data_IF_141488553247
#
_entry.id   IF_141488553247
#
_cell.length_a   1.000
_cell.length_b   1.000
_cell.length_c   1.000
_cell.angle_alpha   90.00
_cell.angle_beta   90.00
_cell.angle_gamma   90.00
#
_symmetry.space_group_name_H-M   'P 1'
#
loop_
_entity.id
_entity.type
_entity.pdbx_description
1 polymer ?
#
# COMPACT_ATOMS: atom_id res chain seq x y z
N UNK A 1 -7.31 -11.88 5.57
CA UNK A 1 -6.65 -12.47 4.14
C UNK A 1 -5.80 -11.19 3.64
N UNK A 2 -4.44 -11.33 3.67
CA UNK A 2 -4.06 -10.18 3.37
C UNK A 2 -3.48 -9.23 2.16
N UNK A 3 -4.42 -10.38 0.89
CA UNK A 3 -4.61 -10.20 -0.17
C UNK A 3 -5.96 -9.02 -0.49
N UNK A 4 -6.72 -8.66 0.66
CA UNK A 4 -7.93 -8.25 0.22
C UNK A 4 -7.64 -6.92 0.98
N UNK A 5 -6.72 -6.88 2.32
CA UNK A 5 -6.23 -5.37 2.96
C UNK A 5 -5.53 -4.98 1.50
N UNK A 6 -4.85 -5.48 0.57
CA UNK A 6 -3.63 -4.44 0.17
C UNK A 6 -4.97 -4.35 -1.22
N UNK A 7 -5.75 -4.65 -1.66
CA UNK A 7 -6.76 -4.41 -2.60
C UNK A 7 -7.67 -3.10 -2.64
N UNK A 8 -8.00 -3.23 -0.88
CA UNK A 8 -8.32 -2.45 -0.29
C UNK A 8 -7.88 -0.65 -0.55
N UNK A 9 -6.53 -0.89 0.29
CA UNK A 9 -5.71 -0.02 0.14
C UNK A 9 -5.42 0.70 -0.92
N UNK A 10 -5.21 -0.22 -1.85
CA UNK A 10 -5.54 0.37 -3.41
C UNK A 10 -5.96 0.86 -3.77
N UNK A 11 -7.25 0.92 -3.83
CA UNK A 11 -8.49 1.25 -4.40
C UNK A 11 -8.14 2.62 -3.00
N UNK A 12 -8.09 2.69 -2.27
CA UNK A 12 -7.91 3.94 -1.29
C UNK A 12 -7.18 5.05 -1.78
N UNK A 13 -6.54 4.76 -2.64
CA UNK A 13 -5.57 5.23 -3.41
C UNK A 13 -3.89 5.40 -2.35
N UNK A 14 -3.95 4.53 -1.19
CA UNK A 14 -2.90 4.73 -0.10
C UNK A 14 -1.72 3.66 -0.32
N UNK A 15 -1.39 2.33 -1.51
CA UNK A 15 -0.73 2.00 -2.01
C UNK A 15 -0.71 1.67 -3.56
N UNK A 16 0.34 1.66 -4.13
CA UNK A 16 0.52 1.96 -5.91
C UNK A 16 1.11 0.23 -5.63
N UNK A 17 0.37 -1.00 -6.59
CA UNK A 17 0.56 -2.08 -6.51
C UNK A 17 1.83 -2.17 -8.37
N UNK A 18 3.16 -2.18 -8.34
CA UNK A 18 4.29 -2.27 -9.51
C UNK A 18 4.15 -3.83 -9.37
N UNK A 19 4.14 -4.02 -11.21
CA UNK A 19 4.76 -5.25 -11.33
C UNK A 19 5.45 -5.51 -11.98
N UNK A 20 6.53 -5.84 -12.02
CA UNK A 20 7.90 -5.79 -12.64
C UNK A 20 8.52 -7.23 -14.18
N UNK A 21 8.11 -6.84 -15.28
CA UNK A 21 7.72 -8.13 -15.92
C UNK A 21 9.60 -8.94 -16.08
N UNK A 22 10.23 -8.79 -15.17
CA UNK A 22 11.24 -9.31 -15.34
C UNK A 22 11.76 -10.72 -14.86
N UNK A 23 12.40 -11.74 -15.32
CA UNK A 23 12.96 -13.09 -14.59
C UNK A 23 13.54 -13.35 -13.55
N UNK A 24 13.19 -13.59 -12.44
CA UNK A 24 11.65 -14.22 -12.14
C UNK A 24 10.60 -12.95 -11.82
N UNK A 25 9.47 -12.81 -12.46
CA UNK A 25 8.12 -12.19 -12.43
C UNK A 25 8.24 -11.69 -10.58
N UNK A 26 8.11 -10.37 -10.83
CA UNK A 26 8.09 -9.76 -9.10
C UNK A 26 6.86 -8.59 -9.24
N UNK A 27 6.21 -8.63 -8.40
CA UNK A 27 4.88 -7.89 -7.38
C UNK A 27 5.76 -6.79 -6.45
N UNK A 28 5.75 -5.51 -6.41
CA UNK A 28 5.84 -4.75 -5.28
C UNK A 28 4.16 -3.83 -5.27
N UNK A 29 4.51 -3.97 -3.98
CA UNK A 29 3.56 -2.40 -3.21
C UNK A 29 4.24 -1.08 -2.47
N UNK A 30 4.31 -0.60 -2.79
CA UNK A 30 4.56 1.23 -2.56
C UNK A 30 3.76 1.75 -1.78
N UNK A 31 3.82 2.20 -0.93
CA UNK A 31 2.76 3.16 -0.38
C UNK A 31 2.98 4.99 -0.88
N UNK A 32 1.92 5.66 -0.84
CA UNK A 32 1.43 6.88 -2.11
C UNK A 32 1.93 8.06 -0.60
N UNK A 33 2.30 9.21 -0.91
CA UNK A 33 2.21 10.31 -0.44
C UNK A 33 1.26 10.60 0.33
N UNK A 34 -0.05 10.65 -0.19
CA UNK A 34 -1.40 9.98 1.21
C UNK A 34 -0.85 9.10 1.71
N UNK A 35 -0.83 8.10 1.63
CA UNK A 35 -0.54 7.35 2.67
C UNK A 35 0.49 7.78 3.63
N UNK A 36 1.39 8.13 3.38
CA UNK A 36 3.01 9.12 4.54
C UNK A 36 2.62 10.34 5.05
N UNK A 37 1.29 10.69 4.81
CA UNK A 37 0.64 12.05 5.28
C UNK A 37 -0.42 11.41 6.00
N UNK A 38 -0.97 10.08 6.16
CA UNK A 38 -1.99 9.49 6.80
C UNK A 38 -1.15 8.94 8.16
N UNK A 39 -0.27 8.16 8.11
CA UNK A 39 0.27 7.30 9.06
C UNK A 39 0.54 7.83 10.16
N UNK A 40 1.41 9.64 10.56
CA UNK A 40 1.66 9.84 11.84
C UNK A 40 0.18 10.05 12.07
N UNK A 41 -1.07 10.10 11.68
CA UNK A 41 -2.82 10.60 12.11
C UNK A 41 -3.26 9.04 12.69
N UNK A 42 -2.44 8.03 12.04
CA UNK A 42 -3.26 6.73 12.64
C UNK A 42 -2.43 6.08 13.58
N UNK A 43 -1.19 6.87 13.85
CA UNK A 43 -0.01 6.39 14.78
C UNK A 43 -1.06 7.19 16.22
N UNK A 44 -1.51 8.68 15.99
CA UNK A 44 -1.84 9.43 16.87
C UNK A 44 -3.39 8.48 17.55
N UNK A 45 -4.29 8.05 16.54
CA UNK A 45 -5.61 7.11 17.00
C UNK A 45 -5.43 5.68 17.34
N UNK A 46 -4.00 5.05 17.43
CA UNK A 46 -3.89 3.43 18.23
C UNK A 46 -3.41 4.11 20.01
N UNK A 47 -3.86 5.26 20.37
CA UNK A 47 -3.62 5.27 21.87
C UNK A 47 -5.04 4.67 22.30
#
# INVERSE_FOLDING_TARGET
MLSSSLKELEQAGLIIREQFMEIPLRVEYKTTDACKELIPILGQLAI
#
